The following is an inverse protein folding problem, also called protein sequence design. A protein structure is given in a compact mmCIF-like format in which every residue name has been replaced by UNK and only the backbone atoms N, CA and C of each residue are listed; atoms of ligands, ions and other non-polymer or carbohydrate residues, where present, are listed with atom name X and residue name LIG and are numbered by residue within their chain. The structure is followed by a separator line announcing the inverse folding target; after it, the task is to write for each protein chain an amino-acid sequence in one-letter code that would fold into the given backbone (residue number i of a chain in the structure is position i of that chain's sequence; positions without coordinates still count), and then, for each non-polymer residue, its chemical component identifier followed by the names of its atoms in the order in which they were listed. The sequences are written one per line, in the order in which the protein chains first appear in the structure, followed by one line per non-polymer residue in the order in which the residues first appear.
data_IF_105310184677
#
_entry.id   IF_105310184677
#
_cell.length_a   1.000
_cell.length_b   1.000
_cell.length_c   1.000
_cell.angle_alpha   90.00
_cell.angle_beta   90.00
_cell.angle_gamma   90.00
#
_symmetry.space_group_name_H-M   'P 1'
#
loop_
_entity.id
_entity.type
_entity.pdbx_description
1 polymer ?
#
# COMPACT_ATOMS: atom_id res chain seq x y z
N UNK A 1 5.12 -17.41 14.53
CA UNK A 1 5.20 -16.66 13.23
C UNK A 1 4.72 -15.50 13.38
N UNK A 2 4.62 -14.26 13.21
CA UNK A 2 3.84 -13.23 13.13
C UNK A 2 3.29 -12.94 11.91
N UNK A 3 1.72 -12.46 11.87
CA UNK A 3 0.95 -12.14 10.94
C UNK A 3 1.12 -10.34 10.90
N UNK A 4 1.54 -10.57 9.70
CA UNK A 4 1.20 -8.78 9.21
C UNK A 4 0.31 -8.90 7.99
N UNK A 5 -0.77 -7.61 7.90
CA UNK A 5 -1.64 -7.15 7.20
C UNK A 5 -1.07 -6.45 6.11
N UNK A 6 -0.75 -6.85 4.67
CA UNK A 6 -0.44 -5.75 3.62
C UNK A 6 -1.92 -4.97 2.84
N UNK A 7 -1.92 -3.25 3.42
CA UNK A 7 -2.74 -2.99 3.27
C UNK A 7 -2.96 -2.18 1.38
N UNK A 8 -2.85 -3.80 0.92
CA UNK A 8 -3.66 -4.07 -0.78
C UNK A 8 -4.14 -4.81 -0.83
N UNK A 9 -5.46 -4.57 -2.03
CA UNK A 9 -6.38 -5.68 -2.70
C UNK A 9 -5.41 -6.37 -4.26
N UNK A 10 -4.49 -6.02 -3.93
CA UNK A 10 -3.99 -6.27 -5.39
C UNK A 10 -2.93 -8.26 -4.97
N UNK A 11 -3.63 -8.89 -5.90
CA UNK A 11 -2.89 -10.09 -5.24
C UNK A 11 -1.22 -9.99 -5.96
N UNK A 12 -0.88 -10.08 -6.88
CA UNK A 12 0.23 -9.54 -7.61
C UNK A 12 0.91 -8.87 -6.57
N UNK A 13 0.84 -7.38 -5.97
CA UNK A 13 1.67 -7.28 -5.23
C UNK A 13 1.91 -8.12 -3.78
N UNK A 14 0.70 -8.46 -3.36
CA UNK A 14 1.08 -9.13 -2.55
C UNK A 14 1.58 -10.31 -2.04
N UNK A 15 1.39 -11.52 -3.65
CA UNK A 15 2.54 -12.16 -3.74
C UNK A 15 4.41 -11.64 -4.18
N UNK A 16 4.50 -10.70 -5.06
CA UNK A 16 6.00 -10.25 -4.94
C UNK A 16 6.42 -10.02 -3.38
N UNK A 17 5.83 -9.25 -2.50
CA UNK A 17 6.22 -8.93 -1.35
C UNK A 17 6.02 -10.07 -0.45
N UNK A 18 5.60 -11.23 -0.52
CA UNK A 18 5.76 -12.34 0.26
C UNK A 18 7.15 -13.24 -0.18
N UNK A 19 7.28 -12.88 -1.75
CA UNK A 19 8.63 -13.58 -2.30
C UNK A 19 9.94 -12.99 -1.67
N UNK A 20 9.76 -11.62 -1.79
CA UNK A 20 10.56 -10.69 -1.36
C UNK A 20 10.88 -11.13 0.23
N UNK A 21 10.09 -10.61 1.12
CA UNK A 21 10.35 -11.29 2.97
C UNK A 21 10.52 -12.75 2.92
N UNK A 22 10.39 -13.38 2.31
CA UNK A 22 11.17 -15.45 1.94
C UNK A 22 12.46 -14.88 1.52
N UNK A 23 12.52 -14.36 0.71
CA UNK A 23 14.29 -13.92 0.58
C UNK A 23 14.88 -13.22 1.28
N UNK A 24 14.32 -12.50 1.89
CA UNK A 24 15.13 -11.55 3.23
C UNK A 24 15.37 -12.30 4.57
N UNK A 25 14.84 -13.66 4.35
CA UNK A 25 14.67 -14.41 5.68
C UNK A 25 13.53 -14.14 6.63
N UNK A 26 12.43 -13.46 6.63
CA UNK A 26 11.56 -12.55 7.50
C UNK A 26 10.66 -13.89 7.44
N UNK A 27 10.37 -14.22 8.89
CA UNK A 27 10.13 -14.85 9.80
C UNK A 27 8.18 -14.16 9.55
N UNK A 28 7.87 -13.82 8.85
CA UNK A 28 6.51 -13.16 8.87
C UNK A 28 5.71 -13.78 7.91
N UNK A 29 3.82 -13.82 8.26
CA UNK A 29 2.68 -14.45 7.37
C UNK A 29 2.35 -12.98 7.20
N UNK A 30 2.24 -12.46 5.31
CA UNK A 30 1.96 -11.92 5.16
C UNK A 30 0.39 -11.94 4.46
N UNK A 31 -0.76 -11.24 4.96
CA UNK A 31 -2.23 -11.57 5.31
C UNK A 31 -2.35 -10.32 4.04
N UNK A 32 -3.43 -10.43 2.86
CA UNK A 32 -3.70 -9.81 1.96
C UNK A 32 -4.96 -8.90 2.78
N UNK A 33 -5.19 -7.43 2.53
CA UNK A 33 -6.06 -6.74 2.85
C UNK A 33 -7.77 -7.56 2.26
N UNK A 34 -7.41 -8.18 1.08
CA UNK A 34 -8.82 -8.89 0.48
C UNK A 34 -9.31 -10.25 1.62
N UNK A 35 -8.77 -10.48 2.70
CA UNK A 35 -9.05 -11.18 3.68
C UNK A 35 -9.70 -10.83 4.80
N UNK A 36 -10.22 -9.20 4.76
CA UNK A 36 -10.59 -8.50 5.62
C UNK A 36 -11.59 -7.96 5.04
N UNK A 37 -13.13 -8.54 4.92
CA UNK A 37 -14.17 -7.87 3.89
C UNK A 37 -14.35 -6.37 4.54
N UNK A 38 -14.40 -6.08 6.00
CA UNK A 38 -14.85 -4.99 6.58
C UNK A 38 -14.08 -3.76 6.23
N UNK A 39 -12.90 -4.12 5.93
CA UNK A 39 -11.85 -3.00 5.56
C UNK A 39 -12.17 -1.83 5.03
N UNK A 40 -12.29 -0.39 5.27
CA UNK A 40 -12.88 0.33 4.48
C UNK A 40 -11.99 0.46 3.37
N UNK A 41 -12.35 1.30 2.00
CA UNK A 41 -11.38 2.03 1.30
C UNK A 41 -10.79 3.21 1.72
N UNK A 42 -9.45 3.39 1.31
CA UNK A 42 -8.76 4.61 1.80
C UNK A 42 -8.61 5.74 0.79
N UNK A 43 -9.17 6.64 0.87
CA UNK A 43 -8.79 7.17 -0.06
C UNK A 43 -7.57 8.19 0.35
N UNK A 44 -6.93 8.22 -1.09
CA UNK A 44 -5.48 8.51 -0.83
C UNK A 44 -5.37 10.54 -1.38
N UNK A 45 -5.96 11.58 -0.25
CA UNK A 45 -6.04 12.57 -0.70
C UNK A 45 -4.77 13.19 0.26
N UNK A 46 -3.21 12.23 0.44
CA UNK A 46 -2.37 13.25 1.32
C UNK A 46 -1.47 13.80 0.15
N UNK A 47 -0.79 15.04 0.81
CA UNK A 47 -0.01 15.63 -1.01
C UNK A 47 1.39 14.92 -1.00
N UNK A 48 1.44 14.04 -0.51
CA UNK A 48 2.88 13.07 -0.09
C UNK A 48 2.21 11.41 -0.76
N UNK A 49 3.55 10.65 -1.27
CA UNK A 49 3.39 9.03 -1.18
C UNK A 49 3.39 8.42 0.04
N UNK A 50 4.37 9.38 1.33
CA UNK A 50 4.33 8.61 2.44
C UNK A 50 3.49 9.37 3.02
N UNK A 51 2.40 10.10 3.40
CA UNK A 51 1.26 10.12 3.61
C UNK A 51 -0.09 9.28 3.32
N UNK A 52 -0.03 8.89 2.09
CA UNK A 52 -0.71 8.04 1.75
C UNK A 52 -0.94 6.43 1.98
N UNK A 53 0.97 5.99 2.30
CA UNK A 53 1.01 5.24 2.46
C UNK A 53 0.71 5.12 3.83
N UNK A 54 0.95 5.95 4.97
CA UNK A 54 1.04 6.00 6.70
C UNK A 54 -0.75 5.74 6.47
N UNK A 55 -1.12 6.64 6.05
CA UNK A 55 -3.01 6.71 5.75
C UNK A 55 -3.56 4.82 5.73
N UNK A 56 -2.95 4.49 4.55
CA UNK A 56 -3.08 3.08 3.89
C UNK A 56 -2.84 2.14 5.40
N UNK A 57 -1.71 2.30 5.43
CA UNK A 57 -1.47 0.94 6.48
C UNK A 57 -2.33 1.32 8.05
N UNK A 58 -2.35 2.55 8.56
CA UNK A 58 -3.38 2.72 9.89
C UNK A 58 -4.32 2.37 9.63
N UNK A 59 -4.99 2.65 8.49
CA UNK A 59 -6.21 2.26 7.90
C UNK A 59 -6.31 0.48 8.25
N UNK A 60 -5.32 0.01 7.57
CA UNK A 60 -5.54 -1.66 7.01
C UNK A 60 -5.21 -2.46 8.67
N UNK A 61 -4.41 -1.39 9.38
CA UNK A 61 -4.21 -2.01 11.07
C UNK A 61 -5.43 -2.14 12.05
N UNK A 62 -6.17 -1.42 11.80
CA UNK A 62 -7.48 -0.88 12.46
C UNK A 62 -8.22 -1.80 12.37
N UNK A 63 -8.48 -2.30 11.00
CA UNK A 63 -9.34 -2.94 10.42
C UNK A 63 -9.07 -4.95 10.51
N UNK A 64 -7.82 -5.22 10.38
CA UNK A 64 -7.23 -6.23 10.74
C UNK A 64 -7.06 -6.75 12.31
N UNK A 65 -6.93 -5.79 13.38
CA UNK A 65 -6.49 -5.58 14.35
C UNK A 65 -4.60 -6.53 13.99
N UNK A 66 -3.76 -6.30 13.45
CA UNK A 66 -2.85 -6.86 13.10
C UNK A 66 -1.80 -5.52 12.67
N UNK A 67 -0.73 -5.92 13.12
CA UNK A 67 0.20 -4.69 12.13
C UNK A 67 0.29 -4.81 10.98
N UNK A 68 0.71 -3.60 10.20
CA UNK A 68 0.03 -3.07 8.91
C UNK A 68 0.92 -2.67 8.22
N UNK A 69 1.44 -2.95 7.23
CA UNK A 69 3.00 -2.36 5.91
C UNK A 69 1.89 -2.01 4.72
N UNK A 70 2.07 -0.48 4.23
CA UNK A 70 1.53 -0.08 2.82
C UNK A 70 2.11 -0.01 2.69
N UNK A 71 2.39 0.34 0.82
CA UNK A 71 2.98 1.09 -0.16
C UNK A 71 1.82 2.05 -0.85
N UNK A 72 2.51 3.22 -1.63
CA UNK A 72 2.43 4.17 -2.06
C UNK A 72 3.19 4.04 -3.42
N UNK A 73 2.51 5.00 -4.75
CA UNK A 73 3.34 4.89 -5.79
C UNK A 73 3.27 5.93 -6.56
N UNK A 74 4.22 6.76 -7.25
CA UNK A 74 4.07 8.06 -8.11
C UNK A 74 4.86 7.69 -9.34
N UNK A 75 5.12 9.07 -9.67
CA UNK A 75 5.77 9.15 -11.10
C UNK A 75 6.11 10.51 -10.56
N UNK A 76 7.56 10.74 -10.67
CA UNK A 76 7.78 11.90 -10.33
C UNK A 76 8.85 12.28 -11.65
N UNK A 77 8.73 13.73 -12.35
CA UNK A 77 9.23 13.99 -13.57
C UNK A 77 9.99 15.35 -12.87
N UNK A 78 11.07 15.91 -13.06
CA UNK A 78 11.91 16.64 -12.61
C UNK A 78 11.54 17.75 -13.99
N UNK A 79 11.53 17.69 -14.96
CA UNK A 79 11.23 18.65 -15.83
C UNK A 79 9.98 19.45 -15.80
N UNK A 80 9.29 18.37 -14.99
CA UNK A 80 7.57 19.11 -14.26
C UNK A 80 7.27 19.65 -12.86
N UNK A 81 8.29 19.74 -12.91
CA UNK A 81 8.51 20.24 -10.98
C UNK A 81 7.97 18.86 -9.99
N UNK A 82 8.37 17.18 -10.60
CA UNK A 82 8.03 16.28 -9.75
C UNK A 82 6.45 15.85 -10.11
N UNK A 83 5.88 16.38 -10.88
CA UNK A 83 4.71 15.78 -11.28
C UNK A 83 4.98 14.62 -12.14
N UNK A 84 4.25 13.72 -12.22
CA UNK A 84 2.09 13.76 -11.56
C UNK A 84 2.43 13.60 -10.03
N UNK A 85 3.46 13.35 -9.41
CA UNK A 85 4.06 12.60 -8.04
C UNK A 85 2.36 11.64 -7.70
N UNK A 86 2.07 12.31 -6.73
CA UNK A 86 0.64 11.62 -6.15
C UNK A 86 -0.79 10.90 -6.66
N UNK A 87 -0.61 11.83 -7.88
CA UNK A 87 -1.45 12.25 -9.17
C UNK A 87 -1.34 11.25 -9.72
N UNK A 88 -0.32 10.27 -9.86
CA UNK A 88 0.12 9.54 -11.16
C UNK A 88 -0.94 8.52 -11.84
N UNK A 89 -1.56 8.11 -10.97
CA UNK A 89 -2.88 7.08 -11.52
C UNK A 89 -3.64 8.31 -12.17
N UNK A 90 -4.06 8.94 -11.68
CA UNK A 90 -5.49 9.80 -12.52
C UNK A 90 -4.74 11.37 -13.16
N UNK A 91 -3.86 11.28 -13.15
CA UNK A 91 -2.98 12.66 -14.17
C UNK A 91 -3.42 12.87 -15.32
N UNK A 92 -4.28 12.44 -16.09
CA UNK A 92 -5.18 12.65 -17.09
C UNK A 92 -6.59 12.13 -16.95
N UNK A 93 -6.85 12.44 -15.71
CA UNK A 93 -8.33 12.21 -15.05
C UNK A 93 -8.70 11.15 -14.74
N UNK A 94 -9.57 10.86 -14.17
CA UNK A 94 -10.77 10.03 -13.96
C UNK A 94 -10.85 8.81 -15.34
N UNK A 95 -10.51 7.29 -14.76
CA UNK A 95 -10.69 6.06 -16.11
C UNK A 95 -12.64 5.82 -16.19
#
# INVERSE_FOLDING_TARGET
MKDIVLATRNPHKTRELSALFQEAGLALRLRSLAEFPGAPDVEEDGATLEENARKKAVSAARAAGLDALADDTGLEVERLGGAPGVHAARYAGPA
#
